data_IF_849180017006
#
_entry.id   IF_849180017006
#
_cell.length_a   1.000
_cell.length_b   1.000
_cell.length_c   1.000
_cell.angle_alpha   90.00
_cell.angle_beta   90.00
_cell.angle_gamma   90.00
#
_symmetry.space_group_name_H-M   'P 1'
#
loop_
_entity.id
_entity.type
_entity.pdbx_description
1 polymer ?
#
# COMPACT_ATOMS: atom_id res chain seq x y z
N UNK A 1 -1.15 21.81 -8.63
CA UNK A 1 -0.90 20.49 -7.80
C UNK A 1 -0.90 19.12 -8.91
N UNK A 2 -0.16 18.50 -9.02
CA UNK A 2 -0.45 17.05 -10.25
C UNK A 2 -1.45 16.44 -8.90
N UNK A 3 -2.01 15.40 -9.73
CA UNK A 3 -3.16 14.63 -9.30
C UNK A 3 -2.83 13.02 -8.64
N UNK A 4 -2.86 12.75 -7.30
CA UNK A 4 -2.43 11.53 -6.25
C UNK A 4 -2.12 10.82 -7.67
N UNK A 5 -1.39 9.77 -7.66
CA UNK A 5 -1.44 8.90 -8.17
C UNK A 5 -2.29 7.66 -7.45
N UNK A 6 -3.26 7.55 -6.58
CA UNK A 6 -4.67 7.28 -6.08
C UNK A 6 -5.13 6.42 -7.15
N UNK A 7 -5.48 4.68 -6.59
CA UNK A 7 -6.03 4.22 -7.38
C UNK A 7 -7.16 3.02 -6.24
N UNK A 8 -8.32 3.42 -6.40
CA UNK A 8 -9.21 2.82 -5.30
C UNK A 8 -10.97 3.20 -5.79
N UNK A 9 -11.83 2.39 -5.13
CA UNK A 9 -13.28 3.13 -5.43
C UNK A 9 -13.82 2.89 -3.53
N UNK A 10 -15.07 4.13 -3.52
CA UNK A 10 -15.42 3.33 -2.11
C UNK A 10 -17.23 4.31 -2.64
N UNK A 11 -17.85 3.26 -1.81
CA UNK A 11 -19.37 3.78 -2.07
C UNK A 11 -19.76 3.80 -0.68
N UNK A 12 -20.50 4.72 0.18
CA UNK A 12 -21.33 4.48 1.49
C UNK A 12 -22.44 5.52 1.22
N UNK A 13 -23.57 5.22 2.41
CA UNK A 13 -24.69 6.47 2.74
C UNK A 13 -24.50 5.75 4.13
N UNK A 14 -25.76 6.61 4.91
CA UNK A 14 -25.76 6.45 5.81
C UNK A 14 -25.50 5.81 7.03
N UNK A 15 -25.76 4.23 6.55
CA UNK A 15 -25.67 2.52 7.54
C UNK A 15 -24.32 3.04 7.02
N UNK A 16 -23.17 3.13 6.08
CA UNK A 16 -22.20 2.82 5.96
C UNK A 16 -21.86 2.89 4.83
N UNK A 17 -20.07 1.79 4.78
CA UNK A 17 -20.05 1.62 3.00
C UNK A 17 -18.95 0.61 3.20
N UNK A 18 -18.39 0.85 1.76
CA UNK A 18 -16.78 0.09 1.66
C UNK A 18 -15.78 1.05 1.18
N UNK A 19 -14.59 1.09 1.43
CA UNK A 19 -13.59 1.35 0.59
C UNK A 19 -12.84 0.17 0.40
N UNK A 20 -12.50 0.41 -0.87
CA UNK A 20 -11.31 -0.48 -1.76
C UNK A 20 -10.08 -0.26 -2.48
N UNK A 21 -8.90 -0.16 -2.13
CA UNK A 21 -7.72 0.05 -2.40
C UNK A 21 -7.18 -1.14 -3.36
N UNK A 22 -6.68 -0.10 -4.33
CA UNK A 22 -5.95 -1.59 -4.97
C UNK A 22 -5.20 -0.55 -6.73
N UNK A 23 -4.16 -1.77 -7.13
CA UNK A 23 -3.11 -1.30 -7.95
C UNK A 23 -3.92 -0.80 -9.45
N UNK A 24 -4.70 -1.22 -9.87
CA UNK A 24 -5.44 -1.61 -11.10
C UNK A 24 -5.69 -0.38 -11.68
N UNK A 25 -4.99 0.18 -12.82
CA UNK A 25 -5.26 1.28 -14.10
C UNK A 25 -6.68 1.69 -14.68
N UNK A 26 -7.19 2.57 -14.70
CA UNK A 26 -8.62 2.71 -15.15
C UNK A 26 -9.42 1.95 -14.81
N UNK A 27 -9.79 1.91 -13.34
CA UNK A 27 -10.97 0.86 -13.29
C UNK A 27 -11.46 2.25 -11.98
N UNK A 28 -13.06 1.69 -12.33
CA UNK A 28 -13.45 0.80 -12.92
C UNK A 28 -13.90 1.20 -14.27
N UNK A 29 -14.17 0.27 -15.60
CA UNK A 29 -14.32 0.85 -16.60
C UNK A 29 -15.06 1.72 -17.63
N UNK A 30 -16.59 1.21 -16.91
CA UNK A 30 -17.45 2.11 -17.06
C UNK A 30 -18.13 2.40 -15.81
N UNK A 31 -18.92 3.83 -15.68
CA UNK A 31 -19.85 3.85 -14.58
C UNK A 31 -20.32 3.15 -13.83
N UNK A 32 -20.56 2.89 -12.33
CA UNK A 32 -21.34 1.92 -12.21
C UNK A 32 -22.71 2.04 -11.88
N UNK A 33 -23.06 2.94 -12.16
CA UNK A 33 -24.81 3.26 -12.61
C UNK A 33 -24.98 3.01 -13.57
N UNK A 34 -23.99 2.82 -14.31
CA UNK A 34 -24.86 2.03 -16.22
C UNK A 34 -24.93 0.55 -15.92
N UNK A 35 -26.19 0.22 -16.90
CA UNK A 35 -26.58 -1.32 -17.33
C UNK A 35 -25.30 -2.17 -17.44
N UNK A 36 -24.53 -1.72 -18.24
CA UNK A 36 -23.11 -2.31 -18.60
C UNK A 36 -21.94 -1.86 -18.06
N UNK A 37 -21.71 -1.95 -16.73
CA UNK A 37 -20.73 -1.83 -16.03
C UNK A 37 -20.16 -2.58 -15.95
N UNK A 38 -18.75 -2.58 -16.06
CA UNK A 38 -17.21 -3.42 -16.28
C UNK A 38 -16.40 -2.63 -15.37
N UNK A 39 -15.88 -3.50 -14.83
CA UNK A 39 -15.15 -3.31 -13.63
C UNK A 39 -13.82 -3.50 -14.44
N UNK A 40 -13.51 -3.76 -15.42
CA UNK A 40 -12.81 -4.10 -16.41
C UNK A 40 -12.82 -3.42 -17.75
N UNK A 41 -11.44 -2.84 -18.49
CA UNK A 41 -11.76 -2.62 -19.49
C UNK A 41 -11.43 -4.13 -20.30
N UNK A 42 -11.92 -4.09 -21.73
CA UNK A 42 -11.88 -5.21 -22.86
C UNK A 42 -10.16 -4.89 -22.69
N UNK A 43 -9.85 -4.13 -22.89
CA UNK A 43 -8.19 -4.14 -23.04
C UNK A 43 -7.77 -4.15 -21.94
N UNK A 44 -8.04 -4.41 -20.72
CA UNK A 44 -7.79 -4.73 -19.31
C UNK A 44 -6.82 -5.99 -19.78
N UNK A 45 -7.47 -6.89 -20.93
CA UNK A 45 -6.31 -7.87 -21.08
C UNK A 45 -5.16 -7.72 -21.52
N UNK A 46 -4.36 -6.72 -22.47
CA UNK A 46 -3.44 -5.95 -22.30
C UNK A 46 -2.32 -5.92 -21.72
N UNK A 47 -3.17 -5.43 -19.95
CA UNK A 47 -2.66 -5.38 -19.07
C UNK A 47 -2.28 -7.04 -18.38
N UNK A 48 -2.92 -7.85 -18.88
CA UNK A 48 -3.09 -9.17 -17.95
C UNK A 48 -1.62 -9.54 -17.25
N UNK A 49 -0.65 -9.39 -18.10
CA UNK A 49 0.40 -9.65 -17.78
C UNK A 49 1.20 -9.43 -16.25
N UNK A 50 0.31 -8.22 -15.79
CA UNK A 50 1.34 -7.64 -14.88
C UNK A 50 -0.29 -7.64 -13.48
N UNK A 51 0.64 -8.61 -11.94
CA UNK A 51 0.07 -8.93 -11.08
C UNK A 51 -0.65 -7.58 -10.35
N UNK A 52 -2.00 -7.69 -10.17
CA UNK A 52 -2.29 -6.62 -9.56
C UNK A 52 -2.87 -7.28 -7.77
N UNK A 53 -3.73 -6.08 -6.94
CA UNK A 53 -3.36 -6.55 -5.76
C UNK A 53 -4.76 -5.50 -5.28
N UNK A 54 -6.01 -5.90 -4.36
CA UNK A 54 -6.82 -5.61 -4.18
C UNK A 54 -6.84 -5.89 -2.10
N UNK A 55 -7.32 -4.70 -1.63
CA UNK A 55 -7.92 -4.78 -0.33
C UNK A 55 -9.05 -3.87 -0.17
N UNK A 56 -9.86 -4.40 0.55
CA UNK A 56 -11.39 -4.05 1.03
C UNK A 56 -11.64 -4.16 2.53
N UNK A 57 -12.17 -2.91 2.87
CA UNK A 57 -12.73 -3.14 4.39
C UNK A 57 -14.23 -1.86 4.10
N UNK A 58 -15.51 -2.68 4.77
CA UNK A 58 -16.55 -2.37 4.93
C UNK A 58 -16.78 -1.70 6.54
N UNK A 59 -16.84 -0.31 6.55
CA UNK A 59 -17.09 0.19 7.29
C UNK A 59 -18.16 1.11 8.06
N UNK A 60 -18.31 1.56 8.92
CA UNK A 60 -19.48 2.14 9.41
C UNK A 60 -19.36 3.66 9.05
N UNK A 61 -20.31 4.35 8.77
CA UNK A 61 -20.67 5.85 8.65
C UNK A 61 -19.68 7.08 9.01
N UNK A 62 -19.34 6.93 10.49
CA UNK A 62 -18.29 7.78 10.67
C UNK A 62 -17.17 7.77 10.41
N UNK A 63 -17.08 6.42 10.23
CA UNK A 63 -15.38 5.90 9.69
C UNK A 63 -15.67 6.40 8.20
N UNK A 64 -16.49 6.05 7.63
CA UNK A 64 -16.68 6.57 6.01
C UNK A 64 -16.32 8.03 5.76
N UNK A 65 -16.53 9.33 6.35
CA UNK A 65 -16.44 10.34 6.71
C UNK A 65 -15.14 10.73 6.86
N UNK A 66 -14.79 9.92 7.87
CA UNK A 66 -13.16 10.29 7.97
C UNK A 66 -12.43 10.04 7.10
N UNK A 67 -12.50 8.80 6.44
CA UNK A 67 -11.82 8.15 5.23
C UNK A 67 -12.00 8.95 3.99
N UNK A 68 -12.73 9.73 3.57
CA UNK A 68 -13.41 10.43 2.16
C UNK A 68 -12.86 12.08 2.79
N UNK A 69 -12.56 12.48 3.94
CA UNK A 69 -11.53 13.68 4.12
C UNK A 69 -10.59 13.04 4.10
N UNK A 70 -10.09 11.88 4.22
CA UNK A 70 -8.41 11.88 4.66
C UNK A 70 -8.01 11.10 2.99
N UNK A 71 -8.71 10.73 1.75
CA UNK A 71 -8.87 10.29 0.44
C UNK A 71 -8.65 11.84 -0.14
N UNK A 72 -9.61 12.87 0.00
CA UNK A 72 -9.67 13.96 -0.21
C UNK A 72 -8.06 15.11 -0.31
N UNK A 73 -8.08 14.53 1.48
CA UNK A 73 -6.50 15.39 1.40
C UNK A 73 -5.29 14.75 0.34
N UNK A 74 -5.01 13.52 -0.53
CA UNK A 74 -4.39 12.89 -2.06
C UNK A 74 -4.46 13.79 -2.53
N UNK A 75 -5.51 14.42 -3.25
CA UNK A 75 -5.77 15.36 -4.33
C UNK A 75 -6.30 14.05 -5.15
N UNK A 76 -6.73 13.10 -5.04
CA UNK A 76 -7.21 11.96 -6.35
C UNK A 76 -8.05 12.68 -7.64
N UNK A 77 -7.59 11.90 -8.53
CA UNK A 77 -8.31 12.66 -9.60
C UNK A 77 -9.91 10.73 -9.86
N UNK A 78 -11.04 11.53 -9.71
CA UNK A 78 -12.24 11.32 -8.94
C UNK A 78 -12.74 10.69 -10.91
N UNK A 79 -13.00 9.13 -11.35
CA UNK A 79 -13.50 9.04 -12.62
C UNK A 79 -14.82 9.32 -12.60
N UNK A 80 -15.75 9.00 -11.33
CA UNK A 80 -17.29 9.05 -11.03
C UNK A 80 -17.41 10.06 -10.01
N UNK A 81 -18.60 10.86 -10.22
CA UNK A 81 -18.81 11.93 -9.16
C UNK A 81 -19.48 11.80 -8.08
N UNK A 82 -18.74 12.00 -6.98
CA UNK A 82 -19.33 12.11 -5.65
C UNK A 82 -20.14 13.26 -5.53
N UNK A 83 -21.39 13.12 -5.04
CA UNK A 83 -22.52 14.22 -5.38
C UNK A 83 -21.93 15.61 -4.64
N UNK A 84 -21.10 15.72 -3.54
CA UNK A 84 -21.25 16.12 -2.20
C UNK A 84 -19.88 16.65 -2.27
N UNK A 85 -18.96 16.36 -2.77
CA UNK A 85 -17.59 17.44 -3.15
C UNK A 85 -17.95 18.35 -2.05
N UNK A 86 -17.14 18.84 -1.34
CA UNK A 86 -16.98 20.27 -0.85
C UNK A 86 -15.23 20.49 -1.05
N UNK A 87 -15.57 21.44 -2.17
CA UNK A 87 -14.47 22.35 -2.72
C UNK A 87 -13.82 23.07 -1.72
N UNK A 88 -12.69 22.70 -0.84
CA UNK A 88 -11.97 23.51 -0.01
C UNK A 88 -11.18 22.70 0.71
N UNK A 89 -10.82 21.21 0.74
CA UNK A 89 -10.05 20.39 1.58
C UNK A 89 -8.44 21.22 1.31
N UNK A 90 -7.97 21.43 2.72
CA UNK A 90 -6.60 21.78 2.94
C UNK A 90 -5.51 20.84 2.09
N UNK A 91 -4.71 21.05 1.13
CA UNK A 91 -3.67 19.71 0.75
C UNK A 91 -3.03 20.12 2.27
N UNK A 92 -2.62 18.72 3.16
CA UNK A 92 -1.23 18.55 4.15
C UNK A 92 -0.13 18.48 3.11
N UNK A 93 0.48 19.60 2.76
CA UNK A 93 1.92 19.72 2.21
C UNK A 93 2.89 18.96 2.95
N UNK A 94 3.34 17.65 2.14
CA UNK A 94 4.52 17.31 2.54
C UNK A 94 4.76 16.01 3.85
N UNK A 95 3.36 16.33 4.96
CA UNK A 95 3.53 15.52 5.34
C UNK A 95 2.65 14.30 5.58
N UNK A 96 3.29 12.99 6.47
CA UNK A 96 2.69 11.91 6.18
C UNK A 96 1.55 12.11 7.69
N UNK A 97 0.32 11.27 7.45
CA UNK A 97 -1.05 11.61 8.68
C UNK A 97 -1.58 10.04 7.72
N UNK A 98 -2.22 10.07 9.36
CA UNK A 98 -2.47 8.33 9.44
C UNK A 98 -4.25 8.74 9.92
N UNK A 99 -5.24 7.54 9.31
CA UNK A 99 -6.31 7.60 10.16
C UNK A 99 -6.24 5.95 10.68
N UNK A 100 -6.55 6.00 11.67
CA UNK A 100 -7.08 4.45 12.54
C UNK A 100 -8.39 4.35 11.92
N UNK A 101 -8.89 3.11 11.32
CA UNK A 101 -9.97 2.34 11.04
C UNK A 101 -10.61 1.42 11.90
N UNK A 102 -11.87 1.17 11.88
CA UNK A 102 -12.00 -0.27 12.29
C UNK A 102 -13.08 -0.87 11.53
N UNK A 103 -12.97 -1.60 10.94
CA UNK A 103 -14.28 -2.80 9.83
C UNK A 103 -15.40 -2.58 10.66
N UNK A 104 -16.40 -3.16 10.12
CA UNK A 104 -17.98 -3.25 11.03
C UNK A 104 -17.58 -5.04 11.63
N UNK A 105 -16.55 -5.70 11.33
CA UNK A 105 -15.67 -6.68 12.02
C UNK A 105 -15.19 -6.60 12.94
N UNK A 106 -14.92 -5.31 13.25
CA UNK A 106 -13.73 -5.00 14.39
C UNK A 106 -12.16 -5.21 13.83
N UNK A 107 -11.97 -5.46 12.69
CA UNK A 107 -10.71 -5.40 12.17
C UNK A 107 -10.12 -4.07 11.63
N UNK A 108 -8.52 -3.96 12.49
CA UNK A 108 -8.35 -2.40 12.36
C UNK A 108 -7.32 -2.70 11.55
N UNK A 109 -7.82 -1.66 10.83
CA UNK A 109 -6.63 -0.85 9.58
C UNK A 109 -6.51 0.23 10.09
N UNK A 110 -5.12 1.02 9.41
CA UNK A 110 -4.53 2.54 9.46
C UNK A 110 -4.27 2.55 8.28
N UNK A 111 -5.14 3.89 7.32
CA UNK A 111 -4.77 4.63 6.64
C UNK A 111 -3.89 5.74 6.44
N UNK A 112 -2.55 5.41 5.95
CA UNK A 112 -1.63 6.48 5.57
C UNK A 112 -1.78 7.34 4.73
N UNK A 113 -1.66 8.23 4.48
CA UNK A 113 -1.75 9.33 3.52
C UNK A 113 -0.84 10.52 3.10
N UNK A 114 -0.90 11.17 2.40
CA UNK A 114 0.40 12.21 2.04
C UNK A 114 -0.40 13.26 0.67
N UNK A 115 -0.83 13.96 0.96
CA UNK A 115 -0.99 15.63 -0.66
C UNK A 115 0.47 15.35 -1.09
N UNK A 116 -0.14 15.71 -2.78
CA UNK A 116 1.29 16.35 -3.33
C UNK A 116 2.70 17.43 -2.69
N UNK A 117 3.84 17.12 -3.46
CA UNK A 117 4.91 18.10 -2.37
C UNK A 117 5.72 17.68 -2.16
N UNK A 118 6.07 16.16 -1.82
CA UNK A 118 6.83 15.75 -1.39
C UNK A 118 8.23 15.44 -1.95
N UNK A 119 9.25 15.00 -1.26
CA UNK A 119 10.57 14.55 -1.57
C UNK A 119 11.11 13.56 -1.03
N UNK A 120 10.46 12.72 -0.12
CA UNK A 120 11.27 11.35 0.12
C UNK A 120 9.64 10.17 -0.21
N UNK A 121 10.28 9.21 -0.45
CA UNK A 121 9.29 8.18 -0.30
C UNK A 121 8.22 7.95 0.79
N UNK A 122 7.15 7.76 0.47
CA UNK A 122 5.56 7.01 1.27
C UNK A 122 6.37 6.38 2.19
N UNK A 123 7.47 4.82 1.80
CA UNK A 123 7.60 4.45 2.52
C UNK A 123 8.68 4.23 3.32
N UNK A 124 9.66 5.25 2.93
CA UNK A 124 10.65 5.86 3.79
C UNK A 124 9.47 6.86 4.81
N UNK A 125 9.20 7.38 4.73
CA UNK A 125 8.37 8.47 5.84
C UNK A 125 7.62 7.42 6.71
N UNK A 126 7.09 6.46 6.16
CA UNK A 126 6.08 5.44 6.77
C UNK A 126 6.86 4.61 8.31
N UNK A 127 8.22 4.72 7.68
CA UNK A 127 9.27 4.04 8.81
C UNK A 127 9.84 4.79 9.47
N UNK A 128 9.99 6.39 9.39
CA UNK A 128 10.43 6.77 10.45
C UNK A 128 9.31 7.87 11.24
N UNK A 129 8.34 8.04 10.68
CA UNK A 129 6.42 9.06 11.52
C UNK A 129 6.37 7.89 12.34
N UNK A 130 6.43 6.45 11.73
CA UNK A 130 5.39 5.62 12.62
C UNK A 130 6.24 4.23 13.50
N UNK A 131 7.10 4.83 13.91
CA UNK A 131 8.70 3.72 14.78
C UNK A 131 8.08 2.73 15.52
N UNK A 132 6.42 2.57 16.20
CA UNK A 132 5.89 2.09 16.61
C UNK A 132 4.90 0.38 16.04
N UNK A 133 4.43 1.19 14.66
CA UNK A 133 3.79 0.13 14.32
C UNK A 133 4.70 -0.46 12.87
N UNK A 134 5.74 0.36 12.40
CA UNK A 134 6.49 -0.21 11.11
C UNK A 134 7.70 -0.13 11.42
N UNK A 135 8.79 -1.22 12.00
CA UNK A 135 10.20 -0.98 12.31
C UNK A 135 11.24 -1.29 10.79
N UNK A 136 10.93 -2.20 10.13
CA UNK A 136 11.65 -1.81 8.92
C UNK A 136 10.39 -2.43 8.07
N UNK A 137 10.32 -2.22 6.57
CA UNK A 137 9.79 -2.72 5.75
C UNK A 137 10.01 -3.07 4.07
N UNK A 138 10.02 -4.21 4.16
CA UNK A 138 10.21 -4.76 2.93
C UNK A 138 8.80 -5.00 1.98
N UNK A 139 8.96 -4.08 0.40
CA UNK A 139 8.25 -4.09 -0.34
C UNK A 139 8.40 -4.09 -2.09
N UNK A 140 7.18 -4.74 -2.04
CA UNK A 140 7.36 -5.29 -3.62
C UNK A 140 6.71 -3.86 -4.43
N UNK A 141 7.09 -3.31 -5.70
CA UNK A 141 6.37 -2.25 -6.14
C UNK A 141 6.85 -2.36 -7.84
N UNK A 142 6.18 -2.01 -8.61
CA UNK A 142 6.55 -1.84 -10.52
C UNK A 142 7.58 -0.86 -10.72
N UNK A 143 8.96 -1.45 -10.46
CA UNK A 143 9.86 -0.28 -10.83
C UNK A 143 10.75 0.23 -9.02
N UNK A 144 11.34 -0.05 -9.33
CA UNK A 144 12.22 0.58 -8.72
C UNK A 144 13.17 1.82 -8.83
N UNK A 145 13.79 2.84 -8.65
CA UNK A 145 14.83 3.32 -8.69
C UNK A 145 15.91 3.68 -7.67
N UNK A 146 15.42 3.44 -6.21
CA UNK A 146 15.90 3.90 -5.20
C UNK A 146 16.72 2.39 -4.86
N UNK A 147 18.13 2.59 -3.89
CA UNK A 147 18.97 1.35 -3.35
C UNK A 147 18.18 0.88 -2.33
N UNK A 148 17.94 0.09 -1.58
CA UNK A 148 17.60 -1.02 -0.49
C UNK A 148 18.05 -0.01 0.48
N UNK A 149 17.88 0.17 1.50
CA UNK A 149 18.51 0.52 3.64
C UNK A 149 17.96 -0.56 4.12
N UNK A 150 18.23 -0.27 5.07
CA UNK A 150 18.24 -0.75 6.38
C UNK A 150 16.24 -0.78 6.75
N UNK A 151 16.10 0.23 6.10
CA UNK A 151 14.67 0.82 6.57
C UNK A 151 13.38 0.39 5.38
N UNK A 152 14.42 0.09 4.10
CA UNK A 152 13.27 0.19 3.05
C UNK A 152 13.49 -1.05 1.73
N UNK A 153 13.55 -2.55 2.11
CA UNK A 153 14.05 -3.19 1.01
C UNK A 153 13.84 -3.96 0.06
N UNK A 154 13.72 -3.48 -1.16
CA UNK A 154 12.71 -3.95 -2.64
C UNK A 154 13.04 -5.23 -2.61
N UNK A 155 12.15 -6.30 -3.09
CA UNK A 155 11.67 -7.41 -3.24
C UNK A 155 11.72 -7.15 -4.92
N UNK A 156 12.48 -8.13 -5.71
CA UNK A 156 12.45 -7.92 -7.31
C UNK A 156 11.80 -9.12 -7.39
N UNK A 157 12.08 -10.04 -7.01
CA UNK A 157 11.01 -11.50 -6.86
C UNK A 157 10.34 -12.22 -6.26
N UNK A 158 8.76 -12.31 -6.30
CA UNK A 158 7.66 -13.22 -5.45
C UNK A 158 7.31 -14.47 -6.16
N UNK A 159 7.23 -15.25 -5.49
CA UNK A 159 6.52 -16.25 -6.44
C UNK A 159 4.98 -16.96 -5.31
N UNK A 160 4.03 -17.04 -6.29
CA UNK A 160 2.55 -17.77 -5.70
C UNK A 160 2.05 -18.62 -6.63
N UNK A 161 2.20 -19.36 -5.89
CA UNK A 161 1.35 -20.70 -6.77
C UNK A 161 2.30 -21.23 -7.16
N UNK A 162 3.45 -21.57 -7.22
CA UNK A 162 4.41 -21.43 -8.36
C UNK A 162 5.02 -21.00 -9.29
N UNK A 163 4.53 -19.94 -9.68
CA UNK A 163 4.68 -18.58 -10.49
C UNK A 163 5.26 -17.31 -9.72
N UNK A 164 6.52 -17.32 -10.48
CA UNK A 164 7.63 -16.55 -10.06
C UNK A 164 6.95 -15.20 -10.94
N UNK A 165 6.63 -14.12 -10.00
CA UNK A 165 6.45 -12.30 -10.57
C UNK A 165 7.11 -11.97 -10.06
N UNK A 166 8.27 -10.87 -10.98
CA UNK A 166 9.25 -10.19 -10.96
C UNK A 166 8.21 -8.43 -10.25
N UNK A 167 9.63 -8.06 -10.35
CA UNK A 167 8.98 -6.84 -9.76
C UNK A 167 9.01 -5.37 -10.94
N UNK A 168 9.31 -6.04 -11.81
CA UNK A 168 9.18 -5.44 -13.00
C UNK A 168 7.89 -5.31 -14.31
N UNK A 169 7.02 -6.81 -13.84
CA UNK A 169 6.09 -6.90 -14.14
C UNK A 169 4.90 -6.99 -13.11
N UNK A 170 4.96 -6.65 -11.71
CA UNK A 170 4.16 -6.72 -10.30
C UNK A 170 3.78 -5.10 -10.23
N UNK A 171 2.76 -4.67 -10.41
CA UNK A 171 1.92 -3.52 -10.24
C UNK A 171 1.53 -3.03 -9.22
N UNK A 172 0.97 -4.67 -8.18
CA UNK A 172 0.99 -4.97 -7.11
C UNK A 172 1.81 -4.07 -5.73
N UNK A 173 1.26 -2.76 -5.28
CA UNK A 173 2.17 -2.34 -4.38
C UNK A 173 1.76 -2.20 -3.34
N UNK A 174 2.53 -3.38 -2.90
CA UNK A 174 2.59 -4.16 -1.65
C UNK A 174 3.51 -3.47 -0.22
N UNK A 175 3.50 -3.19 0.82
CA UNK A 175 4.62 -3.67 1.80
C UNK A 175 4.41 -4.90 3.11
N UNK A 176 5.53 -5.00 3.71
CA UNK A 176 5.72 -5.94 4.77
C UNK A 176 6.32 -5.47 6.01
N UNK A 177 5.62 -5.51 7.18
CA UNK A 177 6.80 -5.55 8.44
C UNK A 177 7.92 -7.01 8.36
N UNK A 178 9.08 -6.30 8.40
CA UNK A 178 10.14 -7.51 8.83
C UNK A 178 11.08 -7.31 9.90
N UNK A 179 11.80 -8.24 10.60
CA UNK A 179 12.28 -7.62 11.65
C UNK A 179 14.11 -8.27 11.98
N UNK A 180 14.82 -6.99 11.97
CA UNK A 180 16.53 -7.95 11.80
C UNK A 180 16.63 -8.28 13.34
N UNK A 181 16.07 -7.59 14.05
CA UNK A 181 16.99 -7.94 15.68
C UNK A 181 15.91 -9.24 16.11
N UNK A 182 16.54 -10.35 16.52
CA UNK A 182 16.46 -11.40 17.62
C UNK A 182 17.63 -11.23 18.39
N UNK A 183 17.93 -10.31 19.24
CA UNK A 183 18.67 -11.05 20.31
C UNK A 183 17.97 -11.74 21.35
N UNK A 184 18.86 -12.56 21.60
CA UNK A 184 18.29 -13.81 22.62
C UNK A 184 17.21 -13.43 23.32
N UNK A 185 17.79 -11.93 24.23
CA UNK A 185 17.04 -11.76 25.01
C UNK A 185 15.92 -10.65 25.11
N UNK A 186 15.04 -10.20 24.00
CA UNK A 186 14.11 -9.60 23.73
C UNK A 186 13.36 -10.83 22.66
N UNK A 187 12.00 -10.99 23.34
CA UNK A 187 11.05 -11.56 22.64
C UNK A 187 10.38 -10.12 21.91
N UNK A 188 10.63 -10.29 20.37
CA UNK A 188 10.38 -9.36 19.21
C UNK A 188 9.12 -10.15 19.09
N UNK A 189 8.30 -9.16 18.95
CA UNK A 189 6.46 -9.88 18.54
C UNK A 189 7.08 -9.79 17.05
N UNK A 190 6.39 -11.19 16.41
CA UNK A 190 6.31 -11.25 14.67
C UNK A 190 6.15 -10.50 13.79
N UNK A 191 6.37 -10.25 12.97
CA UNK A 191 5.84 -9.15 12.55
C UNK A 191 4.47 -9.14 11.91
N UNK A 192 3.96 -8.33 11.99
CA UNK A 192 2.15 -8.26 11.48
C UNK A 192 1.52 -7.31 10.41
N UNK A 193 2.44 -6.46 9.82
CA UNK A 193 2.14 -5.34 9.19
C UNK A 193 2.18 -5.79 7.96
N UNK A 194 1.02 -5.32 7.25
CA UNK A 194 0.58 -5.85 5.80
C UNK A 194 0.34 -4.16 4.88
N UNK A 195 0.56 -3.87 4.07
CA UNK A 195 0.10 -2.70 3.28
C UNK A 195 -0.55 -2.97 1.77
N UNK A 196 -1.19 -2.17 1.12
CA UNK A 196 -1.61 -2.24 -0.40
C UNK A 196 -1.59 -0.69 -0.50
N UNK A 197 -0.75 -0.14 -1.66
CA UNK A 197 -0.79 1.53 -1.89
C UNK A 197 -1.09 1.97 -3.32
N UNK A 198 -0.59 3.09 -3.43
CA UNK A 198 -0.85 3.95 -4.45
C UNK A 198 0.56 4.33 -5.44
N UNK A 199 1.24 4.72 -4.27
CA UNK A 199 2.56 5.09 -4.53
C UNK A 199 3.97 3.81 -4.88
N UNK A 200 4.40 3.72 -6.13
CA UNK A 200 5.58 2.98 -5.93
C UNK A 200 7.21 3.78 -5.44
N UNK A 201 8.13 3.10 -5.45
CA UNK A 201 9.39 3.67 -4.38
C UNK A 201 10.52 4.24 -5.62
N UNK A 202 9.82 5.25 -6.32
CA UNK A 202 10.62 5.83 -7.46
C UNK A 202 10.14 7.63 -7.39
N UNK A 203 11.89 8.30 -7.56
CA UNK A 203 11.98 9.51 -7.06
C UNK A 203 10.98 10.17 -8.19
N UNK A 204 10.50 9.65 -9.63
CA UNK A 204 9.35 10.72 -9.85
C UNK A 204 8.02 10.93 -8.91
N UNK A 205 8.03 9.89 -8.42
CA UNK A 205 6.34 9.20 -7.68
C UNK A 205 6.33 10.29 -6.45
N UNK A 206 7.32 10.53 -5.63
CA UNK A 206 7.08 11.81 -4.41
C UNK A 206 6.75 12.78 -4.22
N UNK A 207 6.33 13.47 -5.08
CA UNK A 207 6.04 14.51 -5.49
C UNK A 207 4.42 14.85 -5.18
N UNK A 208 3.91 13.00 -5.64
CA UNK A 208 2.22 12.99 -5.67
C UNK A 208 1.89 12.84 -4.59
N UNK A 209 0.30 13.02 -4.36
CA UNK A 209 -0.32 12.39 -3.47
C UNK A 209 -0.58 10.83 -3.59
N UNK A 210 -0.90 10.63 -2.66
CA UNK A 210 -1.14 9.02 -2.50
C UNK A 210 -1.56 8.64 -0.88
N UNK A 211 -1.50 7.11 -0.80
CA UNK A 211 -1.87 6.78 0.31
C UNK A 211 -1.51 4.98 0.58
N UNK A 212 -1.47 4.50 1.17
CA UNK A 212 -1.52 3.08 2.18
C UNK A 212 -2.15 2.44 2.72
N UNK A 213 -3.13 1.31 2.37
CA UNK A 213 -3.86 0.95 3.63
C UNK A 213 -3.11 -0.31 4.25
N UNK A 214 -3.07 -0.21 5.41
CA UNK A 214 -1.87 -1.08 6.18
C UNK A 214 -3.26 -1.68 6.90
N UNK A 215 -2.72 -2.92 7.46
CA UNK A 215 -3.91 -4.15 8.49
C UNK A 215 -2.58 -4.66 9.30
N UNK A 216 -2.85 -4.68 10.65
CA UNK A 216 -1.85 -6.06 11.45
C UNK A 216 -2.43 -6.91 11.17
N UNK A 217 -1.73 -7.78 10.68
CA UNK A 217 -1.75 -9.13 10.22
C UNK A 217 -1.04 -10.27 10.28
N UNK A 218 -0.79 -11.43 11.33
CA UNK A 218 0.74 -11.93 11.29
C UNK A 218 0.55 -13.01 10.09
N UNK A 219 -1.15 -14.03 10.06
CA UNK A 219 -0.96 -14.53 8.87
C UNK A 219 -1.15 -14.17 7.32
N UNK A 220 -1.54 -12.75 6.97
CA UNK A 220 -1.34 -12.29 5.57
C UNK A 220 0.22 -11.73 5.73
N UNK A 221 0.87 -11.19 6.38
CA UNK A 221 2.50 -10.88 6.34
C UNK A 221 3.20 -12.22 6.02
N UNK A 222 2.77 -12.88 7.40
CA UNK A 222 3.26 -14.53 7.03
C UNK A 222 3.43 -15.21 5.46
N UNK A 223 2.03 -14.96 4.75
CA UNK A 223 1.80 -15.29 3.72
C UNK A 223 2.48 -14.87 2.51
N UNK A 224 2.91 -13.56 2.47
CA UNK A 224 3.74 -12.17 1.70
C UNK A 224 5.06 -12.55 1.91
N UNK A 225 5.24 -12.65 3.05
CA UNK A 225 7.02 -12.72 3.16
C UNK A 225 7.10 -14.49 2.74
N UNK A 226 6.64 -15.31 2.64
CA UNK A 226 7.09 -16.66 2.30
C UNK A 226 6.74 -17.12 0.99
N UNK A 227 6.31 -15.86 -0.25
CA UNK A 227 6.69 -15.81 -1.80
C UNK A 227 7.63 -15.01 -1.84
N UNK A 228 8.22 -14.38 -0.66
CA UNK A 228 9.63 -13.46 -1.24
C UNK A 228 11.09 -14.55 -1.62
N UNK A 229 11.33 -14.74 -2.97
CA UNK A 229 12.00 -15.48 -3.65
C UNK A 229 13.61 -14.46 -3.55
N UNK A 230 13.66 -13.62 -3.93
CA UNK A 230 14.51 -12.27 -4.39
C UNK A 230 14.63 -11.10 -3.63
N UNK A 231 15.58 -10.35 -2.64
CA UNK A 231 15.65 -9.06 -2.60
C UNK A 231 16.69 -8.47 -3.04
N UNK A 232 16.25 -6.97 -3.94
CA UNK A 232 17.76 -6.01 -3.35
C UNK A 232 18.50 -5.68 -2.29
N UNK A 233 19.80 -6.01 -1.94
CA UNK A 233 20.57 -5.57 -0.55
C UNK A 233 21.54 -4.83 -0.83
N UNK A 234 22.36 -4.54 -2.28
CA UNK A 234 23.19 -3.54 -2.42
C UNK A 234 23.58 -2.52 -1.93
N UNK A 235 22.22 -2.03 -1.18
CA UNK A 235 22.95 -0.76 -0.16
C UNK A 235 23.09 -1.55 1.44
N UNK A 236 23.07 -2.67 1.49
CA UNK A 236 22.85 -3.25 3.52
C UNK A 236 24.35 -3.89 3.62
N UNK A 237 25.13 -3.59 4.79
CA UNK A 237 26.10 -4.66 5.10
C UNK A 237 25.92 -5.65 5.11
N UNK A 238 27.18 -6.54 4.45
CA UNK A 238 27.31 -7.73 4.19
C UNK A 238 26.38 -8.63 5.35
N UNK A 239 27.04 -8.28 6.50
CA UNK A 239 26.65 -8.86 7.60
C UNK A 239 25.42 -8.75 8.23
N UNK A 240 24.87 -7.87 7.81
CA UNK A 240 23.36 -7.94 7.70
C UNK A 240 22.45 -8.49 7.02
N UNK A 241 22.65 -8.71 5.95
CA UNK A 241 22.25 -8.92 4.45
C UNK A 241 21.69 -10.69 4.93
N UNK A 242 22.59 -11.92 5.54
CA UNK A 242 22.02 -12.86 5.91
C UNK A 242 20.73 -13.00 7.20
N UNK A 243 21.25 -12.07 7.92
CA UNK A 243 20.05 -11.71 8.93
C UNK A 243 18.54 -11.23 8.55
N UNK A 244 19.07 -10.61 7.31
CA UNK A 244 18.05 -10.12 6.59
C UNK A 244 17.02 -11.27 5.87
N UNK A 245 17.93 -11.62 4.86
CA UNK A 245 17.39 -12.47 4.23
C UNK A 245 16.55 -14.14 5.23
N UNK A 246 17.32 -14.10 6.37
CA UNK A 246 16.80 -15.08 7.22
C UNK A 246 15.13 -14.61 7.74
N UNK A 247 15.18 -13.24 8.01
CA UNK A 247 14.09 -12.83 8.65
C UNK A 247 12.87 -12.92 7.54
N UNK A 248 13.06 -12.82 6.18
CA UNK A 248 12.07 -12.65 5.45
C UNK A 248 11.15 -14.08 5.07
N UNK A 249 12.50 -15.37 5.12
CA UNK A 249 12.19 -16.74 4.79
C UNK A 249 11.78 -17.84 6.06
N UNK A 250 12.21 -17.02 7.62
CA UNK A 250 12.02 -18.28 8.41
C UNK A 250 10.31 -17.84 8.89
N UNK A 251 9.99 -19.74 8.70
CA UNK A 251 8.75 -19.90 9.48
C UNK A 251 7.60 -20.06 8.09
N UNK A 252 8.48 -20.06 7.06
CA UNK A 252 7.89 -20.63 5.42
C UNK A 252 8.28 -22.32 5.56
#
# INVERSE_FOLDING_TARGET
>A
MPYAHSKGGYAYNLKGGFYMKYSLPKAPATNPAEPNFRFYSDNAQSNSSNSQIFMCGSFDYPAMQRLDEAINATIPYYLFDIPSRQDGYRCTENQLDSLDLRTRNNVQLTFFYQGSGGQESLFHKLHTHDGNHFRNLALQSWRTDQTSDFSVINVKLHEKNGQQLKSTTDHSKWLLEYVVVRSSNTSVPDPEGFCVGDLNNKHSQFERGGSLMCMYNAVVNKLFRCGVVEMDLSGIDPAAQEIIKNSVKYDC
#
